data_IF_999554145363
#
_entry.id   IF_999554145363
#
_cell.length_a   1.000
_cell.length_b   1.000
_cell.length_c   1.000
_cell.angle_alpha   90.00
_cell.angle_beta   90.00
_cell.angle_gamma   90.00
#
_symmetry.space_group_name_H-M   'P 1'
#
loop_
_entity.id
_entity.type
_entity.pdbx_description
1 polymer ?
#
# COMPACT_ATOMS: atom_id res chain seq x y z
N UNK A 1 -1.97 -32.10 -87.81
CA UNK A 1 -2.82 -32.56 -86.89
C UNK A 1 -1.57 -33.07 -85.49
N UNK A 2 -0.31 -33.02 -85.56
CA UNK A 2 -0.19 -33.24 -84.09
C UNK A 2 -0.02 -32.07 -83.70
N UNK A 3 0.71 -30.64 -84.30
CA UNK A 3 0.58 -29.12 -83.41
C UNK A 3 -0.73 -29.04 -83.31
N UNK A 4 -2.27 -29.42 -83.60
CA UNK A 4 -3.15 -28.92 -82.76
C UNK A 4 -3.30 -29.72 -81.64
N UNK A 5 -2.55 -31.15 -81.60
CA UNK A 5 -3.48 -31.82 -80.47
C UNK A 5 -2.26 -31.28 -79.21
N UNK A 6 -0.95 -31.08 -79.74
CA UNK A 6 -0.17 -30.50 -78.76
C UNK A 6 -0.90 -29.34 -78.12
N UNK A 7 -1.56 -28.47 -78.79
CA UNK A 7 -1.79 -27.47 -78.55
C UNK A 7 -3.15 -27.46 -77.55
N UNK A 8 -3.79 -28.22 -77.99
CA UNK A 8 -5.21 -28.79 -77.66
C UNK A 8 -5.02 -29.55 -75.40
N UNK A 9 -4.01 -29.99 -75.74
CA UNK A 9 -3.25 -30.76 -74.35
C UNK A 9 -2.46 -29.08 -73.97
N UNK A 10 -2.16 -28.35 -74.14
CA UNK A 10 -1.05 -27.42 -73.58
C UNK A 10 -2.66 -26.86 -72.76
N UNK A 11 -3.49 -25.98 -73.57
CA UNK A 11 -4.90 -25.53 -73.27
C UNK A 11 -5.27 -25.98 -72.28
N UNK A 12 -5.66 -27.40 -71.77
CA UNK A 12 -6.20 -28.14 -71.14
C UNK A 12 -5.34 -27.98 -69.91
N UNK A 13 -4.23 -28.22 -70.14
CA UNK A 13 -3.05 -28.05 -68.62
C UNK A 13 -3.44 -27.18 -67.97
N UNK A 14 -3.27 -25.70 -68.91
CA UNK A 14 -2.98 -24.40 -68.39
C UNK A 14 -4.69 -24.31 -67.69
N UNK A 15 -5.92 -24.70 -68.09
CA UNK A 15 -7.04 -24.75 -67.66
C UNK A 15 -7.14 -25.04 -66.44
N UNK A 16 -7.03 -26.43 -66.19
CA UNK A 16 -6.37 -27.63 -64.74
C UNK A 16 -5.96 -26.68 -63.89
N UNK A 17 -4.37 -26.29 -64.50
CA UNK A 17 -3.36 -25.97 -63.33
C UNK A 17 -4.25 -24.25 -62.71
N UNK A 18 -4.88 -23.60 -63.46
CA UNK A 18 -5.52 -22.27 -63.20
C UNK A 18 -6.46 -22.85 -62.17
N UNK A 19 -7.39 -23.76 -62.37
CA UNK A 19 -8.71 -23.87 -61.75
C UNK A 19 -8.04 -24.59 -60.37
N UNK A 20 -7.12 -25.45 -60.48
CA UNK A 20 -6.78 -25.64 -58.80
C UNK A 20 -5.81 -24.90 -58.34
N UNK A 21 -5.15 -23.73 -58.66
CA UNK A 21 -4.79 -22.39 -57.86
C UNK A 21 -5.80 -21.87 -57.38
N UNK A 22 -6.38 -21.41 -58.51
CA UNK A 22 -7.58 -20.82 -57.37
C UNK A 22 -8.34 -21.26 -56.26
N UNK A 23 -8.62 -22.50 -56.18
CA UNK A 23 -9.02 -23.48 -55.33
C UNK A 23 -7.98 -23.36 -53.75
N UNK A 24 -6.38 -23.71 -54.12
CA UNK A 24 -5.63 -23.46 -53.10
C UNK A 24 -5.45 -21.91 -52.61
N UNK A 25 -5.69 -20.95 -53.54
CA UNK A 25 -5.33 -19.90 -52.84
C UNK A 25 -6.94 -18.86 -52.16
N UNK A 26 -8.16 -19.73 -52.39
CA UNK A 26 -9.16 -19.16 -51.92
C UNK A 26 -9.39 -20.20 -50.41
N UNK A 27 -9.28 -21.56 -50.29
CA UNK A 27 -8.69 -21.98 -49.31
C UNK A 27 -7.51 -20.84 -48.08
N UNK A 28 -6.46 -20.94 -48.90
CA UNK A 28 -5.38 -20.22 -47.85
C UNK A 28 -6.12 -18.69 -47.47
N UNK A 29 -6.42 -18.06 -48.03
CA UNK A 29 -7.05 -16.82 -47.93
C UNK A 29 -7.80 -16.75 -47.19
N UNK A 30 -9.04 -17.44 -47.21
CA UNK A 30 -9.75 -17.79 -45.92
C UNK A 30 -9.02 -18.14 -44.68
N UNK A 31 -8.26 -18.84 -44.56
CA UNK A 31 -7.39 -19.33 -43.27
C UNK A 31 -6.85 -18.17 -42.76
N UNK A 32 -6.05 -17.69 -43.89
CA UNK A 32 -5.29 -16.80 -43.28
C UNK A 32 -6.16 -15.54 -42.81
N UNK A 33 -7.13 -14.82 -43.32
CA UNK A 33 -8.36 -14.03 -42.85
C UNK A 33 -8.38 -14.10 -41.90
N UNK A 34 -8.53 -15.78 -41.16
CA UNK A 34 -9.31 -15.70 -40.28
C UNK A 34 -8.77 -15.55 -38.81
N UNK A 35 -7.52 -15.98 -38.92
CA UNK A 35 -6.14 -16.10 -38.60
C UNK A 35 -5.82 -14.52 -38.09
N UNK A 36 -5.63 -14.06 -38.91
CA UNK A 36 -5.00 -12.34 -38.82
C UNK A 36 -6.30 -11.32 -37.82
N UNK A 37 -7.47 -12.01 -38.21
CA UNK A 37 -8.49 -11.51 -37.44
C UNK A 37 -8.55 -12.05 -35.76
N UNK A 38 -7.84 -12.82 -35.15
CA UNK A 38 -8.10 -13.53 -34.06
C UNK A 38 -7.99 -12.53 -33.08
N UNK A 39 -8.75 -12.08 -32.22
CA UNK A 39 -9.02 -11.07 -31.21
C UNK A 39 -9.04 -12.09 -29.61
N UNK A 40 -9.29 -13.39 -29.43
CA UNK A 40 -9.68 -13.92 -28.59
C UNK A 40 -8.31 -15.02 -28.02
N UNK A 41 -7.21 -14.69 -28.94
CA UNK A 41 -6.44 -15.69 -27.70
C UNK A 41 -5.54 -15.01 -27.78
N UNK A 42 -4.29 -15.58 -26.80
CA UNK A 42 -3.44 -14.71 -25.94
C UNK A 42 -2.38 -14.42 -27.32
N UNK A 43 -1.81 -12.96 -26.75
CA UNK A 43 -0.83 -12.66 -27.85
C UNK A 43 0.26 -13.18 -28.49
N UNK A 44 0.86 -13.90 -27.36
CA UNK A 44 2.04 -15.07 -27.96
C UNK A 44 1.13 -16.14 -29.19
N UNK A 45 0.32 -16.83 -28.99
CA UNK A 45 -0.40 -17.35 -30.16
C UNK A 45 -0.66 -16.40 -31.46
N UNK A 46 -1.06 -15.23 -31.11
CA UNK A 46 -1.27 -14.53 -32.27
C UNK A 46 -0.20 -14.32 -32.83
N UNK A 47 0.94 -13.71 -32.38
CA UNK A 47 1.95 -13.93 -32.69
C UNK A 47 2.80 -15.48 -34.02
N UNK A 48 2.52 -16.29 -33.28
CA UNK A 48 3.35 -17.71 -33.75
C UNK A 48 2.12 -17.98 -35.30
N UNK A 49 0.80 -17.70 -34.92
CA UNK A 49 -0.06 -18.04 -36.05
C UNK A 49 0.31 -16.76 -36.95
N UNK A 50 0.56 -15.54 -37.18
CA UNK A 50 1.65 -14.32 -38.02
C UNK A 50 2.20 -14.57 -38.53
N UNK A 51 3.29 -15.47 -38.10
CA UNK A 51 4.66 -16.00 -38.52
C UNK A 51 4.53 -17.21 -39.16
N UNK A 52 3.55 -18.12 -38.97
CA UNK A 52 3.18 -19.02 -39.89
C UNK A 52 2.61 -18.72 -41.25
N UNK A 53 2.27 -17.56 -41.47
CA UNK A 53 1.05 -17.07 -42.48
C UNK A 53 2.17 -16.08 -43.29
N UNK A 54 2.97 -15.50 -42.53
CA UNK A 54 4.28 -14.63 -43.02
C UNK A 54 5.04 -15.55 -44.10
N UNK A 55 5.27 -16.80 -43.28
CA UNK A 55 6.25 -17.95 -44.03
C UNK A 55 5.38 -18.48 -45.35
N UNK A 56 4.22 -18.61 -45.49
CA UNK A 56 3.60 -19.38 -46.36
C UNK A 56 3.53 -18.34 -47.68
N UNK A 57 3.30 -16.84 -46.89
CA UNK A 57 2.94 -15.81 -48.03
C UNK A 57 4.39 -15.85 -49.15
N UNK A 58 5.19 -15.83 -49.52
CA UNK A 58 6.12 -15.94 -50.85
C UNK A 58 5.62 -17.26 -51.68
N UNK A 59 5.87 -18.34 -51.16
CA UNK A 59 4.59 -19.64 -51.78
C UNK A 59 3.66 -19.15 -52.24
N UNK A 60 2.69 -18.29 -51.79
CA UNK A 60 1.09 -18.39 -52.40
C UNK A 60 1.11 -16.73 -53.18
N UNK A 61 2.26 -15.83 -53.11
CA UNK A 61 2.05 -15.04 -54.31
C UNK A 61 2.58 -15.65 -55.47
N UNK A 62 3.68 -16.62 -55.20
CA UNK A 62 4.24 -17.05 -56.40
C UNK A 62 2.97 -18.15 -57.48
N UNK A 63 2.17 -18.41 -56.76
CA UNK A 63 1.48 -18.89 -57.20
C UNK A 63 0.25 -18.31 -57.75
N UNK A 64 0.08 -16.89 -57.16
CA UNK A 64 -1.18 -16.17 -57.43
C UNK A 64 0.09 -15.77 -59.35
N UNK A 65 0.69 -14.91 -59.05
CA UNK A 65 1.76 -15.08 -60.39
C UNK A 65 1.43 -15.58 -61.16
N UNK A 66 1.48 -16.87 -61.03
CA UNK A 66 1.66 -18.02 -62.22
C UNK A 66 -0.23 -18.01 -62.66
N UNK A 67 -0.84 -17.71 -61.39
CA UNK A 67 -2.22 -18.24 -61.81
C UNK A 67 -2.69 -16.88 -63.00
N UNK A 68 -2.32 -15.45 -61.97
CA UNK A 68 -2.41 -14.61 -63.08
C UNK A 68 -1.85 -14.87 -65.22
N UNK A 69 -0.11 -15.40 -64.70
CA UNK A 69 -0.01 -15.99 -65.99
C UNK A 69 -1.07 -17.10 -66.85
N UNK A 70 -1.39 -17.80 -66.28
CA UNK A 70 -2.34 -18.73 -66.88
C UNK A 70 -3.69 -18.52 -67.19
N UNK A 71 -4.52 -17.25 -66.64
CA UNK A 71 -5.48 -16.37 -66.99
C UNK A 71 -4.90 -15.58 -67.71
N UNK A 72 -4.30 -15.10 -68.16
CA UNK A 72 -3.58 -14.21 -69.25
C UNK A 72 -3.89 -15.22 -70.72
N UNK A 73 -2.95 -16.12 -70.35
CA UNK A 73 -3.16 -17.29 -71.73
C UNK A 73 -4.48 -17.64 -71.98
N UNK A 74 -5.24 -18.12 -71.40
CA UNK A 74 -7.16 -18.50 -71.18
C UNK A 74 -7.31 -17.62 -72.15
N UNK A 75 -7.63 -16.31 -71.43
CA UNK A 75 -8.10 -15.16 -72.07
C UNK A 75 -7.77 -14.95 -73.44
N UNK A 76 -6.40 -14.67 -73.95
CA UNK A 76 -5.82 -14.54 -75.06
C UNK A 76 -6.28 -15.46 -76.17
N UNK A 77 -6.99 -16.99 -75.53
CA UNK A 77 -6.94 -18.04 -76.23
C UNK A 77 -8.99 -18.31 -76.24
N UNK A 78 -9.20 -17.30 -75.69
CA UNK A 78 -10.74 -17.86 -75.77
C UNK A 78 -11.13 -17.05 -76.41
N UNK A 79 -12.74 -17.59 -77.07
CA UNK A 79 -13.48 -16.50 -77.89
C UNK A 79 -14.65 -16.16 -76.77
N UNK A 80 -14.95 -16.43 -75.84
CA UNK A 80 -16.12 -16.94 -74.81
C UNK A 80 -15.80 -15.24 -73.85
N UNK A 81 -16.45 -14.28 -73.92
CA UNK A 81 -15.90 -13.17 -73.28
C UNK A 81 -16.77 -12.88 -71.92
N UNK A 82 -17.86 -14.16 -71.75
CA UNK A 82 -18.06 -14.21 -70.85
C UNK A 82 -17.55 -14.74 -69.83
N UNK A 83 -16.40 -15.92 -70.47
CA UNK A 83 -15.52 -16.34 -69.38
C UNK A 83 -14.21 -15.93 -69.05
N UNK A 84 -13.89 -14.39 -70.02
CA UNK A 84 -12.94 -14.22 -70.10
C UNK A 84 -13.49 -12.74 -68.51
N UNK A 85 -14.54 -12.29 -68.62
CA UNK A 85 -14.92 -11.28 -67.85
C UNK A 85 -14.71 -12.23 -66.05
N UNK A 86 -15.43 -13.32 -66.18
CA UNK A 86 -15.74 -14.12 -64.80
C UNK A 86 -14.13 -14.40 -64.66
N UNK A 87 -12.99 -14.69 -65.10
CA UNK A 87 -11.50 -14.84 -64.56
C UNK A 87 -11.13 -13.77 -64.65
N UNK A 88 -11.19 -12.96 -65.26
CA UNK A 88 -10.46 -11.10 -65.43
C UNK A 88 -10.79 -10.94 -63.45
N UNK A 89 -12.46 -10.70 -63.24
CA UNK A 89 -13.05 -10.93 -61.55
C UNK A 89 -12.51 -12.27 -60.59
N UNK A 90 -12.40 -12.77 -60.54
CA UNK A 90 -11.56 -13.90 -60.45
C UNK A 90 -10.21 -13.45 -59.58
N UNK A 91 -9.63 -13.32 -60.85
CA UNK A 91 -8.00 -12.88 -60.48
C UNK A 91 -7.63 -11.38 -59.84
N UNK A 92 -8.84 -10.63 -60.00
CA UNK A 92 -8.60 -9.38 -59.46
C UNK A 92 -8.96 -9.59 -57.72
N UNK A 93 -9.96 -9.93 -57.86
CA UNK A 93 -10.58 -10.57 -55.99
C UNK A 93 -9.37 -11.00 -55.34
N UNK A 94 -8.72 -11.97 -56.44
CA UNK A 94 -8.00 -12.84 -55.22
C UNK A 94 -6.31 -12.14 -54.90
N UNK A 95 -6.13 -11.16 -55.95
CA UNK A 95 -5.05 -10.26 -55.90
C UNK A 95 -5.36 -8.95 -54.95
N UNK A 96 -6.55 -8.55 -54.51
CA UNK A 96 -7.00 -7.60 -53.78
C UNK A 96 -6.94 -8.46 -52.60
N UNK A 97 -7.48 -9.27 -52.10
CA UNK A 97 -7.20 -9.96 -51.58
C UNK A 97 -5.85 -10.36 -50.27
N UNK A 98 -5.25 -10.93 -51.52
CA UNK A 98 -3.53 -11.33 -51.22
C UNK A 98 -3.59 -10.09 -50.58
N UNK A 99 -3.31 -8.69 -51.45
CA UNK A 99 -3.00 -7.15 -50.95
C UNK A 99 -3.33 -6.68 -49.38
N UNK A 100 -4.44 -7.23 -49.17
CA UNK A 100 -5.23 -7.14 -47.81
C UNK A 100 -4.88 -7.62 -46.61
N UNK A 101 -4.71 -9.10 -46.90
CA UNK A 101 -4.51 -9.92 -45.85
C UNK A 101 -2.55 -9.43 -45.49
N UNK A 102 -1.60 -9.09 -46.63
CA UNK A 102 -0.41 -8.30 -46.43
C UNK A 102 -0.54 -7.35 -45.23
N UNK A 103 -1.33 -6.43 -45.57
CA UNK A 103 -1.37 -5.43 -44.91
C UNK A 103 -2.14 -5.56 -43.59
N UNK A 104 -2.71 -6.05 -43.45
CA UNK A 104 -2.96 -6.38 -41.98
C UNK A 104 -2.28 -7.55 -41.27
N UNK A 105 -1.48 -8.28 -42.09
CA UNK A 105 -0.37 -8.81 -40.90
C UNK A 105 0.45 -7.53 -40.85
N UNK A 106 0.87 -7.18 -41.89
CA UNK A 106 1.86 -6.06 -40.96
C UNK A 106 1.40 -4.86 -40.38
N UNK A 107 -0.27 -4.69 -40.01
CA UNK A 107 -0.49 -3.83 -38.90
C UNK A 107 -0.59 -4.72 -37.77
N UNK A 108 -1.46 -5.65 -37.47
CA UNK A 108 -1.42 -7.14 -36.56
C UNK A 108 -0.15 -7.21 -36.43
N UNK A 109 1.23 -7.37 -36.63
CA UNK A 109 2.51 -7.50 -36.00
C UNK A 109 2.80 -6.51 -35.50
N UNK A 110 2.61 -4.97 -36.00
CA UNK A 110 2.65 -4.20 -34.80
C UNK A 110 2.19 -4.38 -33.60
N UNK A 111 0.61 -4.29 -33.83
CA UNK A 111 0.00 -4.25 -32.89
C UNK A 111 0.30 -5.21 -31.82
N UNK A 112 0.72 -6.43 -32.15
CA UNK A 112 0.75 -7.44 -30.81
C UNK A 112 2.43 -7.49 -30.55
N UNK A 113 3.19 -6.84 -31.49
CA UNK A 113 4.93 -6.46 -30.80
C UNK A 113 4.11 -4.95 -29.33
N UNK A 114 3.20 -4.32 -29.59
CA UNK A 114 3.12 -3.25 -28.63
C UNK A 114 2.31 -4.02 -27.33
N UNK A 115 1.48 -4.90 -27.74
CA UNK A 115 0.52 -5.24 -26.59
C UNK A 115 1.58 -6.35 -26.01
N UNK A 116 2.57 -7.14 -26.42
CA UNK A 116 3.83 -8.35 -25.78
C UNK A 116 4.45 -6.98 -24.89
N UNK A 117 4.92 -6.10 -25.30
CA UNK A 117 5.98 -4.83 -24.27
C UNK A 117 5.06 -4.37 -23.29
N UNK A 118 3.37 -4.77 -23.44
CA UNK A 118 2.91 -3.90 -22.52
C UNK A 118 2.48 -5.64 -21.22
N UNK A 119 2.64 -6.70 -21.90
CA UNK A 119 2.74 -7.85 -20.84
C UNK A 119 3.57 -7.89 -20.24
N UNK A 120 4.85 -7.80 -20.69
CA UNK A 120 6.14 -7.60 -20.03
C UNK A 120 6.11 -6.80 -18.74
N UNK A 121 5.85 -4.87 -19.56
CA UNK A 121 5.44 -4.26 -18.38
C UNK A 121 4.77 -4.45 -17.17
N UNK A 122 3.20 -4.80 -17.64
CA UNK A 122 2.71 -5.11 -16.59
C UNK A 122 3.43 -6.60 -15.64
N UNK A 123 3.93 -7.45 -16.18
CA UNK A 123 4.41 -8.50 -15.42
C UNK A 123 6.00 -7.99 -14.43
N UNK A 124 6.18 -6.74 -15.03
CA UNK A 124 7.28 -5.89 -14.48
C UNK A 124 6.64 -5.28 -13.39
N UNK A 125 5.61 -4.42 -13.51
CA UNK A 125 5.14 -3.55 -12.52
C UNK A 125 4.42 -4.82 -11.30
N UNK A 126 3.45 -5.82 -11.65
CA UNK A 126 3.02 -6.42 -10.41
C UNK A 126 4.23 -6.84 -9.95
N UNK A 127 5.41 -7.44 -10.29
CA UNK A 127 6.54 -8.10 -9.40
C UNK A 127 6.58 -7.18 -8.34
N UNK A 128 7.17 -5.93 -8.74
CA UNK A 128 7.28 -4.55 -8.27
C UNK A 128 6.33 -4.49 -7.05
N UNK A 129 5.03 -4.68 -7.05
CA UNK A 129 3.98 -4.67 -6.21
C UNK A 129 3.82 -5.59 -5.16
N UNK A 130 4.06 -7.24 -5.64
CA UNK A 130 4.08 -7.98 -4.47
C UNK A 130 5.79 -8.05 -3.75
N UNK A 131 6.40 -7.93 -4.61
CA UNK A 131 7.78 -7.50 -3.56
C UNK A 131 7.44 -6.25 -2.60
N UNK A 132 6.84 -5.35 -2.85
CA UNK A 132 6.73 -4.08 -1.50
C UNK A 132 5.91 -4.99 -1.04
N UNK A 133 4.67 -5.58 -1.07
CA UNK A 133 3.76 -6.53 -0.44
C UNK A 133 4.75 -6.76 0.65
N UNK A 134 5.45 -8.10 0.05
CA UNK A 134 6.18 -9.06 1.02
C UNK A 134 7.35 -8.31 2.21
N UNK A 135 7.83 -7.54 1.55
CA UNK A 135 8.78 -6.53 2.58
C UNK A 135 8.05 -5.53 3.36
N UNK A 136 6.86 -5.27 3.18
CA UNK A 136 5.59 -4.62 3.73
C UNK A 136 5.02 -5.39 5.25
N UNK A 137 4.68 -6.39 4.36
CA UNK A 137 4.44 -7.90 5.51
C UNK A 137 5.09 -7.97 6.66
N UNK A 138 6.87 -8.32 6.11
CA UNK A 138 7.40 -8.45 7.17
C UNK A 138 7.03 -7.50 8.18
N UNK A 139 7.70 -6.54 8.07
CA UNK A 139 7.32 -5.49 8.96
C UNK A 139 6.48 -4.95 9.82
N UNK A 140 5.14 -4.97 9.28
CA UNK A 140 4.13 -5.52 9.92
C UNK A 140 3.65 -6.45 10.49
N UNK A 141 4.62 -7.47 10.52
CA UNK A 141 4.58 -9.22 11.47
C UNK A 141 5.22 -8.90 12.65
N UNK A 142 6.25 -7.81 12.94
CA UNK A 142 7.04 -7.82 13.86
C UNK A 142 6.24 -7.12 15.07
N UNK A 143 6.71 -8.05 16.37
CA UNK A 143 5.72 -7.09 17.12
C UNK A 143 6.28 -5.63 17.50
N UNK A 144 5.46 -4.81 17.87
CA UNK A 144 5.50 -3.47 18.44
C UNK A 144 6.32 -3.44 19.88
N UNK A 145 7.55 -3.83 20.41
CA UNK A 145 8.33 -3.59 21.83
C UNK A 145 9.17 -2.44 21.68
N UNK A 146 8.01 -1.51 22.82
CA UNK A 146 8.92 -0.12 22.88
C UNK A 146 9.08 -0.34 24.83
N UNK A 147 10.01 0.27 25.12
CA UNK A 147 11.04 0.25 26.59
C UNK A 147 11.18 1.84 26.68
N UNK A 148 10.78 2.63 25.65
CA UNK A 148 11.18 4.27 25.91
C UNK A 148 10.70 5.20 24.64
N UNK A 149 10.24 6.86 25.38
CA UNK A 149 9.69 7.57 24.31
C UNK A 149 10.45 7.60 22.82
N UNK A 150 12.01 7.31 23.11
CA UNK A 150 12.57 7.84 22.04
C UNK A 150 12.79 6.41 20.96
N UNK A 151 12.56 4.97 20.93
CA UNK A 151 12.36 4.15 20.60
C UNK A 151 10.43 4.26 19.82
N UNK A 152 9.71 4.77 21.06
CA UNK A 152 8.74 4.67 20.04
C UNK A 152 8.17 5.68 18.68
N UNK A 153 9.12 7.18 19.23
CA UNK A 153 9.21 7.95 17.97
C UNK A 153 9.90 7.49 17.07
N UNK A 154 11.21 6.85 17.31
CA UNK A 154 11.99 5.98 15.91
C UNK A 154 10.97 5.53 14.96
N UNK A 155 10.65 4.41 15.92
CA UNK A 155 9.32 2.96 15.23
C UNK A 155 8.37 4.18 14.13
N UNK A 156 7.34 5.28 14.95
CA UNK A 156 6.99 6.01 14.51
C UNK A 156 7.50 6.48 13.31
N UNK A 157 8.47 7.07 13.02
CA UNK A 157 9.36 7.35 11.89
C UNK A 157 9.08 6.43 10.66
N UNK A 158 9.82 5.31 11.27
CA UNK A 158 9.56 4.55 10.33
C UNK A 158 8.64 3.94 9.84
N UNK A 159 7.52 3.57 10.06
CA UNK A 159 6.16 3.53 9.93
C UNK A 159 5.79 4.69 8.96
N UNK A 160 5.90 5.94 9.63
CA UNK A 160 5.97 7.19 8.38
C UNK A 160 6.23 7.56 7.21
N UNK A 161 7.67 7.04 6.71
CA UNK A 161 7.92 6.46 6.22
C UNK A 161 7.63 5.20 4.90
N UNK A 162 6.92 4.38 5.56
CA UNK A 162 6.27 2.66 5.08
C UNK A 162 4.74 3.60 4.79
N UNK A 163 4.03 4.48 5.62
CA UNK A 163 2.86 5.16 4.54
C UNK A 163 2.87 6.11 3.72
N UNK A 164 3.74 6.55 3.71
CA UNK A 164 4.52 7.20 2.06
C UNK A 164 4.37 6.76 1.55
N UNK A 165 5.07 5.28 1.47
CA UNK A 165 5.82 4.40 0.00
C UNK A 165 4.36 3.81 -0.49
N UNK A 166 3.06 3.81 0.39
CA UNK A 166 2.04 3.30 -0.18
C UNK A 166 1.42 4.09 -1.12
N UNK A 167 1.61 5.36 -1.53
CA UNK A 167 1.12 6.24 -2.16
C UNK A 167 1.90 6.04 -3.81
N UNK A 168 3.44 5.41 -3.12
CA UNK A 168 3.99 5.06 -4.78
C UNK A 168 4.05 4.05 -5.38
N UNK A 169 3.63 2.94 -4.31
CA UNK A 169 3.17 1.67 -4.92
C UNK A 169 1.24 1.38 -5.48
N UNK A 170 0.64 2.53 -5.17
CA UNK A 170 -0.50 2.63 -5.51
C UNK A 170 -0.63 2.94 -6.93
N UNK A 171 0.53 4.06 -7.28
CA UNK A 171 0.85 5.17 -8.71
C UNK A 171 1.00 3.61 -9.82
N UNK A 172 1.82 2.73 -8.86
CA UNK A 172 2.48 1.90 -9.61
C UNK A 172 1.50 0.26 -10.01
N UNK A 173 0.11 0.12 -9.51
CA UNK A 173 -1.30 -0.50 -9.50
C UNK A 173 -1.86 0.22 -10.39
N UNK A 174 -2.20 1.74 -10.46
CA UNK A 174 -2.86 2.32 -11.55
C UNK A 174 -1.76 2.31 -12.76
N UNK A 175 -0.63 2.34 -12.76
CA UNK A 175 -0.32 1.95 -14.08
C UNK A 175 -0.16 0.52 -14.47
N UNK A 176 -0.46 -0.50 -13.68
CA UNK A 176 -0.71 -1.84 -14.31
C UNK A 176 -2.31 -2.05 -14.57
N UNK A 177 -3.15 -1.44 -14.05
CA UNK A 177 -4.59 -1.07 -14.89
C UNK A 177 -4.29 -0.84 -16.34
N UNK A 178 -3.52 0.50 -16.44
CA UNK A 178 -3.74 1.17 -17.58
C UNK A 178 -2.81 0.44 -18.62
N UNK A 179 -1.76 -0.94 -18.42
CA UNK A 179 -1.49 -1.89 -19.12
C UNK A 179 -2.10 -2.75 -19.69
N UNK A 180 -3.16 -3.13 -18.75
CA UNK A 180 -4.02 -4.31 -18.91
C UNK A 180 -5.05 -3.87 -19.72
N UNK A 181 -5.89 -2.65 -19.60
CA UNK A 181 -6.56 -1.81 -20.77
C UNK A 181 -6.02 -1.67 -22.03
N UNK A 182 -4.74 -1.44 -22.17
CA UNK A 182 -4.22 -1.31 -23.43
C UNK A 182 -3.80 -3.45 -24.24
N UNK A 183 -3.86 -3.99 -23.09
CA UNK A 183 -3.74 -5.29 -24.09
C UNK A 183 -5.14 -5.80 -24.50
N UNK A 184 -5.95 -5.55 -23.54
CA UNK A 184 -7.55 -5.75 -23.67
C UNK A 184 -7.92 -5.13 -25.07
N UNK A 185 -7.04 -4.38 -25.74
CA UNK A 185 -7.71 -3.57 -27.25
C UNK A 185 -7.32 -3.83 -28.25
N UNK A 186 -6.47 -4.90 -27.85
CA UNK A 186 -5.32 -5.34 -29.30
C UNK A 186 -5.75 -7.22 -28.99
N UNK A 187 -6.01 -7.91 -27.65
CA UNK A 187 -5.86 -9.27 -27.39
C UNK A 187 -6.60 -9.82 -26.69
N UNK A 188 -6.12 -11.18 -25.78
CA UNK A 188 -7.27 -11.13 -24.43
C UNK A 188 -5.96 -11.17 -23.30
N UNK A 189 -6.39 -10.70 -22.59
CA UNK A 189 -5.66 -10.61 -20.76
C UNK A 189 -5.98 -11.31 -20.37
N UNK A 190 -6.27 -12.88 -20.37
CA UNK A 190 -6.20 -13.96 -20.05
C UNK A 190 -6.33 -13.74 -18.53
N UNK A 191 -5.42 -14.48 -17.57
CA UNK A 191 -5.11 -14.39 -16.38
C UNK A 191 -4.66 -13.49 -15.54
N UNK A 192 -4.22 -12.66 -16.22
CA UNK A 192 -3.66 -10.77 -15.72
C UNK A 192 -4.62 -9.95 -15.16
N UNK A 193 -6.18 -10.19 -15.26
CA UNK A 193 -7.26 -10.25 -14.31
C UNK A 193 -7.05 -10.49 -12.94
N UNK A 194 -6.82 -11.51 -13.08
CA UNK A 194 -7.07 -12.13 -11.53
C UNK A 194 -5.26 -11.65 -11.09
N UNK A 195 -4.21 -11.63 -11.72
CA UNK A 195 -3.13 -10.86 -11.03
C UNK A 195 -3.24 -9.39 -10.65
N UNK A 196 -4.33 -8.98 -11.09
CA UNK A 196 -4.64 -7.39 -11.03
C UNK A 196 -5.20 -7.61 -9.68
N UNK A 197 -6.56 -8.03 -9.12
CA UNK A 197 -6.90 -8.18 -7.96
C UNK A 197 -5.95 -8.80 -6.69
N UNK A 198 -5.18 -10.03 -7.21
CA UNK A 198 -4.42 -10.31 -6.11
C UNK A 198 -3.30 -9.36 -5.45
N UNK A 199 -2.91 -8.00 -6.31
CA UNK A 199 -2.41 -7.31 -6.46
C UNK A 199 -2.38 -6.55 -5.51
N UNK A 200 -3.85 -5.63 -6.02
CA UNK A 200 -4.41 -4.92 -5.43
C UNK A 200 -5.04 -5.71 -3.53
N UNK A 201 -5.38 -6.19 -3.71
CA UNK A 201 -6.55 -6.88 -2.66
C UNK A 201 -4.93 -7.24 -1.46
N UNK A 202 -3.80 -7.26 -2.03
CA UNK A 202 -2.53 -7.89 -0.88
C UNK A 202 -1.93 -6.24 -0.69
N UNK A 203 -1.43 -5.53 -1.65
CA UNK A 203 -1.79 -4.34 -1.19
C UNK A 203 -2.49 -3.48 -0.23
N UNK A 204 -3.68 -3.58 -0.38
CA UNK A 204 -4.88 -3.21 0.11
C UNK A 204 -4.74 -3.43 1.66
N UNK A 205 -4.23 -4.67 1.99
CA UNK A 205 -4.43 -5.37 3.14
C UNK A 205 -3.27 -5.01 4.18
N UNK A 206 -2.17 -4.54 3.59
CA UNK A 206 -0.85 -4.84 3.84
C UNK A 206 -1.28 -3.04 4.58
N UNK A 207 -1.57 -2.01 3.42
CA UNK A 207 -1.49 -0.70 3.91
C UNK A 207 -2.14 -0.36 4.62
N UNK A 208 -3.58 -1.45 5.11
CA UNK A 208 -4.69 -1.02 6.18
C UNK A 208 -3.78 -1.09 7.26
N UNK A 209 -3.29 -2.51 7.06
CA UNK A 209 -2.41 -2.86 8.85
C UNK A 209 -0.97 -1.49 8.90
N UNK A 210 -0.71 -1.06 8.06
CA UNK A 210 0.28 -0.07 8.13
C UNK A 210 -0.06 1.38 8.79
N UNK A 211 -1.34 1.35 8.20
CA UNK A 211 -2.26 2.85 8.82
C UNK A 211 -2.59 2.46 10.21
N UNK A 212 -2.66 1.19 10.59
CA UNK A 212 -3.66 1.17 11.84
C UNK A 212 -2.05 0.91 12.89
N UNK A 213 -1.22 0.39 12.48
CA UNK A 213 0.22 0.48 12.90
C UNK A 213 0.50 1.81 13.64
N UNK A 214 1.04 2.82 12.56
CA UNK A 214 1.13 3.78 12.25
C UNK A 214 0.48 4.57 13.22
N UNK A 215 -1.14 4.87 13.24
CA UNK A 215 -2.04 5.69 14.21
C UNK A 215 -1.58 5.31 15.59
N UNK A 216 -1.88 3.67 16.27
CA UNK A 216 -1.49 3.20 16.96
C UNK A 216 0.04 3.77 17.88
N UNK A 217 1.10 4.03 17.09
CA UNK A 217 2.59 4.31 17.35
C UNK A 217 2.10 5.86 17.60
N UNK A 218 1.88 6.73 16.80
CA UNK A 218 1.31 8.39 16.74
C UNK A 218 1.05 8.19 17.96
N UNK A 219 -0.28 7.56 18.62
CA UNK A 219 -1.31 8.04 19.55
C UNK A 219 -0.44 7.69 21.40
N UNK A 220 0.62 6.70 21.14
CA UNK A 220 1.08 6.00 22.11
C UNK A 220 2.75 6.92 22.53
N UNK A 221 3.01 7.37 21.17
CA UNK A 221 3.83 8.00 21.69
C UNK A 221 3.96 9.67 22.11
N UNK A 222 2.48 10.16 21.67
CA UNK A 222 1.95 11.53 22.24
C UNK A 222 0.89 10.80 23.79
N UNK A 223 0.83 10.04 24.52
CA UNK A 223 0.47 9.60 25.84
C UNK A 223 1.74 9.57 26.23
N UNK A 224 2.76 8.79 25.91
CA UNK A 224 4.01 8.45 26.70
C UNK A 224 4.68 9.81 27.14
N UNK A 225 4.73 11.00 25.78
CA UNK A 225 5.55 12.16 26.12
C UNK A 225 4.58 12.92 27.37
N UNK A 226 3.18 12.95 27.17
CA UNK A 226 2.53 13.62 27.99
C UNK A 226 2.85 13.35 29.57
N UNK A 227 2.46 11.69 30.22
CA UNK A 227 3.20 11.00 30.65
C UNK A 227 3.86 11.09 31.76
N UNK A 228 5.33 10.88 30.58
CA UNK A 228 6.84 11.73 31.15
C UNK A 228 7.28 13.31 31.25
N UNK A 229 6.28 13.98 30.54
CA UNK A 229 5.91 15.51 31.02
C UNK A 229 5.43 15.44 32.44
N UNK A 230 4.38 14.69 32.81
CA UNK A 230 3.81 14.85 34.01
C UNK A 230 4.48 14.37 35.22
N UNK A 231 5.17 13.24 34.98
CA UNK A 231 5.93 12.94 35.75
C UNK A 231 7.20 13.65 36.31
N UNK A 232 8.06 14.27 35.44
CA UNK A 232 8.21 15.47 35.75
C UNK A 232 8.22 16.56 36.10
N UNK A 233 6.92 16.67 35.85
CA UNK A 233 5.88 18.01 36.63
C UNK A 233 5.96 17.33 38.01
N UNK A 234 5.69 16.36 38.32
CA UNK A 234 5.07 15.75 40.05
C UNK A 234 6.53 15.77 40.81
N UNK A 235 7.61 15.46 39.90
CA UNK A 235 9.29 15.20 40.67
C UNK A 235 9.77 16.77 41.13
N UNK A 236 9.77 17.55 39.86
CA UNK A 236 9.83 19.21 41.13
C UNK A 236 8.79 19.46 41.95
N UNK A 237 7.61 19.48 41.23
CA UNK A 237 6.88 19.51 42.80
C UNK A 237 6.86 19.25 43.97
N UNK A 238 7.43 17.55 44.38
CA UNK A 238 8.26 17.11 45.17
C UNK A 238 9.42 17.48 45.71
N UNK A 239 10.55 17.87 45.10
CA UNK A 239 11.49 18.50 45.24
C UNK A 239 11.47 19.77 45.90
N UNK A 240 10.37 20.60 45.55
CA UNK A 240 10.26 21.67 46.04
C UNK A 240 9.71 21.82 47.73
N UNK A 241 8.61 20.56 47.65
CA UNK A 241 8.05 20.98 48.97
C UNK A 241 9.04 19.78 49.75
N UNK A 242 9.76 19.02 49.32
CA UNK A 242 11.06 18.45 50.67
C UNK A 242 11.94 19.93 50.90
N UNK A 243 12.75 20.15 49.99
CA UNK A 243 12.99 21.82 50.24
C UNK A 243 12.26 22.78 51.38
N UNK A 244 10.87 22.59 51.23
CA UNK A 244 10.31 23.84 52.20
C UNK A 244 9.97 23.01 53.06
N UNK A 245 10.18 21.56 53.69
CA UNK A 245 10.03 21.02 54.64
C UNK A 245 11.19 21.26 55.58
N UNK A 246 12.24 20.82 54.49
CA UNK A 246 13.40 20.56 55.77
C UNK A 246 13.86 22.15 55.71
N UNK A 247 13.90 22.92 55.25
CA UNK A 247 13.87 24.62 55.93
C UNK A 247 13.11 24.84 57.00
N UNK A 248 13.30 24.13 58.26
CA UNK A 248 12.84 24.88 59.53
C UNK A 248 12.92 26.31 60.05
N UNK A 249 14.06 26.77 59.60
CA UNK A 249 14.38 28.54 60.50
C UNK A 249 13.30 29.26 59.53
N UNK A 250 12.80 29.19 58.41
CA UNK A 250 12.12 30.29 57.80
C UNK A 250 10.74 30.16 58.34
N UNK A 251 10.00 29.09 58.48
CA UNK A 251 8.59 28.48 58.71
C UNK A 251 7.92 29.11 60.06
N UNK A 252 9.34 29.26 60.84
CA UNK A 252 8.78 29.43 62.20
C UNK A 252 8.72 31.20 62.98
N UNK A 253 8.35 31.47 61.59
CA UNK A 253 7.83 33.42 61.38
C UNK A 253 6.42 33.36 61.26
N UNK A 254 5.95 32.33 60.58
CA UNK A 254 4.39 32.40 60.30
C UNK A 254 3.32 31.77 62.07
N UNK A 255 2.13 32.18 61.97
CA UNK A 255 1.26 32.10 63.06
C UNK A 255 1.22 30.12 62.86
N UNK A 256 1.21 29.58 64.09
CA UNK A 256 1.33 28.29 64.22
C UNK A 256 0.09 27.38 63.72
N UNK A 257 -0.79 28.28 63.04
CA UNK A 257 -2.57 27.98 62.97
C UNK A 257 -2.16 27.73 61.20
N UNK A 258 -1.64 29.12 60.67
CA UNK A 258 -0.99 29.42 59.32
C UNK A 258 0.14 28.23 58.46
N UNK A 259 0.99 28.02 59.77
CA UNK A 259 2.09 26.89 59.27
C UNK A 259 0.59 25.44 59.29
N UNK A 260 0.57 24.88 60.01
CA UNK A 260 -0.92 23.78 60.28
C UNK A 260 -1.82 23.93 58.85
N UNK A 261 -2.48 24.90 58.61
CA UNK A 261 -3.03 25.08 57.39
C UNK A 261 -2.29 24.72 55.96
N UNK A 262 -0.89 25.31 56.11
CA UNK A 262 -0.14 25.15 54.85
C UNK A 262 0.60 23.15 55.01
N UNK A 263 0.32 22.57 55.93
CA UNK A 263 0.56 20.99 55.85
C UNK A 263 -1.03 20.45 55.66
N UNK A 264 -1.44 20.74 56.26
CA UNK A 264 -3.02 20.25 55.34
C UNK A 264 -3.70 20.46 54.12
N UNK A 265 -3.26 21.64 53.42
CA UNK A 265 -3.10 21.50 51.86
C UNK A 265 -2.11 20.88 51.46
N UNK A 266 -0.67 20.65 52.11
CA UNK A 266 0.74 19.88 51.63
C UNK A 266 -0.30 18.60 51.00
N UNK A 267 -1.00 17.73 52.37
CA UNK A 267 -1.43 16.90 52.37
C UNK A 267 -2.42 16.61 50.98
N UNK A 268 -3.06 17.29 50.70
CA UNK A 268 -4.54 17.41 49.87
C UNK A 268 -3.42 17.50 48.55
N UNK A 269 -2.59 18.18 48.43
CA UNK A 269 -1.49 18.59 46.85
C UNK A 269 -1.35 17.15 46.64
N UNK A 270 -0.61 16.61 47.81
CA UNK A 270 0.37 15.07 47.49
C UNK A 270 -0.71 14.00 47.00
N UNK A 271 -2.25 14.24 47.66
CA UNK A 271 -2.96 13.17 47.07
C UNK A 271 -3.69 13.61 45.11
N UNK A 272 -3.91 14.66 45.25
CA UNK A 272 -3.32 15.19 43.64
C UNK A 272 -2.78 15.08 42.96
N UNK A 273 -1.12 14.85 43.35
CA UNK A 273 0.01 14.41 42.49
C UNK A 273 -0.31 13.14 42.48
N UNK A 274 -0.56 12.16 43.33
CA UNK A 274 -0.58 10.14 43.30
C UNK A 274 -1.78 10.35 41.98
N UNK A 275 -2.91 10.41 41.94
CA UNK A 275 -3.73 10.45 41.56
C UNK A 275 -3.25 11.04 39.99
N UNK A 276 -2.83 12.13 39.80
CA UNK A 276 -2.44 12.52 38.37
C UNK A 276 -1.05 11.39 37.74
N UNK A 277 -0.18 11.33 39.05
CA UNK A 277 0.44 9.52 38.24
C UNK A 277 0.21 8.82 37.47
N UNK A 278 -1.39 8.18 38.41
CA UNK A 278 -1.67 7.13 37.85
C UNK A 278 -3.13 7.14 36.83
N UNK A 279 -3.52 7.99 36.67
CA UNK A 279 -4.27 8.21 35.24
C UNK A 279 -3.36 8.44 34.34
N UNK A 280 -2.51 9.48 34.05
CA UNK A 280 -1.28 9.43 33.49
C UNK A 280 -0.58 7.71 32.91
N UNK A 281 -0.15 6.98 33.79
CA UNK A 281 0.13 5.52 33.43
C UNK A 281 -0.89 4.83 33.07
N UNK A 282 -2.29 5.07 33.21
CA UNK A 282 -3.31 4.18 32.99
C UNK A 282 -3.61 4.41 31.89
N UNK A 283 -3.78 5.76 31.16
CA UNK A 283 -3.51 6.12 29.88
C UNK A 283 -2.92 5.49 28.82
N UNK A 284 -1.18 5.72 29.39
CA UNK A 284 -0.14 4.92 28.58
C UNK A 284 -0.76 3.64 28.35
N UNK A 285 -0.93 3.28 29.39
CA UNK A 285 -1.29 1.51 29.32
C UNK A 285 -2.54 1.15 28.61
N UNK A 286 -3.55 1.85 28.48
CA UNK A 286 -4.30 1.41 27.38
C UNK A 286 -3.26 1.06 25.79
N UNK A 287 -3.02 1.84 25.88
CA UNK A 287 -2.41 1.61 24.56
C UNK A 287 -1.18 0.07 24.15
N UNK A 288 -1.29 -0.17 25.49
CA UNK A 288 0.14 -1.53 25.87
C UNK A 288 -0.93 -2.61 25.51
N UNK A 289 -2.36 -2.48 25.86
CA UNK A 289 -3.50 -3.41 25.54
C UNK A 289 -3.58 -3.28 24.27
N UNK A 290 -3.34 -2.63 23.62
CA UNK A 290 -3.92 -2.36 22.16
C UNK A 290 -2.93 -3.06 21.20
N UNK A 291 -1.70 -3.61 22.09
CA UNK A 291 -0.92 -4.36 20.70
C UNK A 291 0.89 -3.90 20.51
N UNK A 292 0.92 -2.54 21.63
CA UNK A 292 2.51 -2.44 22.01
C UNK A 292 2.81 -2.99 23.37
N UNK A 293 3.40 -4.21 23.38
CA UNK A 293 4.50 -4.26 24.44
C UNK A 293 5.84 -3.35 25.18
N UNK A 294 6.00 -3.73 25.76
CA UNK A 294 7.08 -3.08 26.90
C UNK A 294 6.38 -2.32 27.87
N UNK A 295 7.41 -1.14 28.45
CA UNK A 295 6.55 -0.02 28.66
C UNK A 295 7.39 0.07 30.10
N UNK A 296 7.72 -0.80 31.05
CA UNK A 296 7.73 -1.34 32.48
C UNK A 296 8.78 0.04 32.95
N UNK A 297 9.18 0.37 32.06
CA UNK A 297 10.40 1.45 32.85
C UNK A 297 9.62 3.03 33.10
N UNK A 298 8.65 3.22 32.78
CA UNK A 298 7.96 4.48 33.05
C UNK A 298 6.94 4.11 33.96
N UNK A 299 6.45 2.97 34.05
CA UNK A 299 5.55 2.72 35.16
C UNK A 299 6.28 2.24 36.40
N UNK A 300 7.64 2.04 36.60
CA UNK A 300 8.72 1.68 37.38
C UNK A 300 8.69 2.70 37.89
N UNK A 301 8.98 4.07 36.83
CA UNK A 301 9.24 5.57 37.51
C UNK A 301 8.50 6.57 38.12
N UNK A 302 6.59 6.27 37.77
CA UNK A 302 5.82 6.40 38.20
C UNK A 302 5.45 6.07 39.94
N UNK A 303 6.07 4.45 39.99
CA UNK A 303 5.94 3.74 41.34
C UNK A 303 6.83 4.31 42.33
N UNK A 304 8.27 4.63 41.98
CA UNK A 304 8.92 4.96 42.51
C UNK A 304 8.73 6.61 43.24
N UNK A 305 7.74 7.34 42.50
CA UNK A 305 7.58 8.58 42.66
C UNK A 305 6.22 8.78 43.77
N UNK A 306 5.60 7.41 43.36
CA UNK A 306 4.48 7.61 44.62
C UNK A 306 4.77 7.05 45.81
N UNK A 307 5.78 6.58 45.73
CA UNK A 307 6.81 6.11 47.24
C UNK A 307 7.32 7.42 48.18
N UNK A 308 7.95 8.12 46.99
CA UNK A 308 8.54 9.10 47.46
C UNK A 308 7.57 10.45 48.09
N UNK A 309 6.01 10.23 47.26
CA UNK A 309 5.05 10.88 47.76
C UNK A 309 4.31 10.47 49.38
N UNK A 310 4.59 9.13 48.98
CA UNK A 310 4.31 8.44 50.52
C UNK A 310 4.69 8.81 51.70
N UNK A 311 6.46 9.34 51.46
CA UNK A 311 7.34 9.60 52.76
C UNK A 311 7.14 10.47 52.94
N UNK A 312 7.03 11.82 51.92
CA UNK A 312 6.82 12.88 52.07
C UNK A 312 5.80 13.19 53.08
N UNK A 313 4.23 12.28 52.75
CA UNK A 313 3.03 12.33 53.37
C UNK A 313 3.36 12.18 54.65
N UNK A 314 3.70 11.02 55.05
CA UNK A 314 4.39 10.70 56.07
C UNK A 314 5.02 11.96 57.48
N UNK A 315 6.00 12.69 56.66
CA UNK A 315 6.81 13.26 57.36
C UNK A 315 5.81 14.37 57.56
N UNK A 316 4.72 15.10 56.63
CA UNK A 316 4.07 16.05 56.96
C UNK A 316 2.52 15.91 57.71
N UNK A 317 2.14 14.48 57.64
CA UNK A 317 1.75 13.98 58.75
C UNK A 317 1.99 14.57 60.57
N UNK A 318 3.44 13.91 60.53
CA UNK A 318 3.80 14.18 62.01
C UNK A 318 3.95 15.38 62.16
N UNK A 319 4.39 16.93 61.21
CA UNK A 319 4.60 17.76 61.55
C UNK A 319 3.04 18.60 61.77
N UNK A 320 2.49 18.18 61.41
CA UNK A 320 0.77 18.38 61.39
C UNK A 320 0.15 17.92 62.66
N UNK A 321 0.49 17.01 63.53
CA UNK A 321 0.50 16.77 64.44
C UNK A 321 0.94 17.20 65.89
N UNK A 322 2.48 17.40 65.28
CA UNK A 322 2.97 18.01 66.23
C UNK A 322 2.55 19.48 66.48
N UNK A 323 2.21 20.31 65.51
CA UNK A 323 1.96 21.59 65.26
C UNK A 323 0.41 21.55 66.11
N UNK A 324 -0.35 20.47 66.02
CA UNK A 324 -1.63 20.66 66.80
C UNK A 324 -1.53 20.55 68.06
N UNK A 325 -1.14 20.25 68.63
CA UNK A 325 -0.37 19.74 70.34
C UNK A 325 0.22 20.94 70.71
N UNK A 326 0.91 21.58 69.46
CA UNK A 326 1.89 22.84 70.53
C UNK A 326 0.72 24.00 70.37
N UNK A 327 0.05 24.31 69.22
CA UNK A 327 -1.19 25.11 69.22
C UNK A 327 -2.43 24.79 70.42
N UNK A 328 -2.55 23.28 70.99
CA UNK A 328 -3.61 23.85 72.17
C UNK A 328 -2.57 23.64 73.74
N UNK A 329 -1.53 23.45 73.23
CA UNK A 329 -0.61 23.58 74.31
C UNK A 329 -0.79 25.55 74.75
N UNK A 330 -0.25 26.43 73.64
CA UNK A 330 -0.15 27.72 73.38
C UNK A 330 -1.59 28.28 74.19
N UNK A 331 -2.69 27.81 73.86
CA UNK A 331 -4.08 27.97 74.04
C UNK A 331 -4.50 27.96 75.32
N UNK A 332 -3.58 26.39 75.99
CA UNK A 332 -3.97 26.12 77.19
C UNK A 332 -3.08 27.12 78.19
N UNK A 333 -2.01 27.69 77.82
CA UNK A 333 -1.62 28.52 78.52
C UNK A 333 -1.99 29.93 78.51
N UNK A 334 -2.77 30.31 77.20
CA UNK A 334 -3.31 31.67 77.43
C UNK A 334 -4.75 31.73 78.64
N UNK A 335 -5.07 30.41 78.46
CA UNK A 335 -5.83 30.79 79.21
C UNK A 335 -6.05 30.75 80.49
N UNK A 336 -5.13 29.73 81.27
CA UNK A 336 -4.33 30.14 82.40
C UNK A 336 -4.45 31.22 82.99
N UNK A 337 -3.26 31.93 81.76
CA UNK A 337 -2.92 33.28 81.96
C UNK A 337 -4.11 34.26 82.32
N UNK A 338 -5.12 33.66 81.48
CA UNK A 338 -6.18 34.80 81.62
C UNK A 338 -6.76 34.89 82.56
N UNK A 339 -6.88 33.40 83.47
CA UNK A 339 -7.73 33.09 84.54
C UNK A 339 -7.06 33.55 85.53
N UNK A 340 -6.18 33.94 85.99
CA UNK A 340 -5.22 34.49 86.62
C UNK A 340 -4.96 35.72 86.85
N UNK A 341 -5.19 36.55 85.67
CA UNK A 341 -5.53 37.99 85.49
C UNK A 341 -6.24 38.70 86.02
N UNK A 342 -7.79 37.71 86.23
CA UNK A 342 -8.86 38.00 86.02
C UNK A 342 -9.02 37.79 87.64
N UNK A 343 -8.22 36.65 88.27
CA UNK A 343 -8.66 36.47 89.86
C UNK A 343 -7.63 37.86 90.56
N UNK A 344 -6.56 38.42 89.72
CA UNK A 344 -5.86 39.91 90.17
C UNK A 344 -6.36 40.85 90.37
N UNK A 345 -7.89 41.18 89.44
CA UNK A 345 -8.23 42.29 89.81
C UNK A 345 -9.78 42.44 90.40
N UNK A 346 -9.93 41.18 91.09
CA UNK A 346 -10.79 41.65 92.42
C UNK A 346 -9.87 41.51 93.45
#
# INVERSE_FOLDING_TARGET
>A
MEEKIREQKRARTVRTDYTAAVEILTIWLQHAELKVQDKTSKPQIIKESLQQIQSELPAMQEKLDQLVLNARVICDKSNDEEEKALIRSKVDSLTEQMGMIRSWIDEKKQQIGDCLDSWDRFLTLYNTVMNWVKDKQDVVSQPLELNSLTEAKQRLHDYTGAVKSCKVIGKTVSEMSKELEHIGETGSIGDLSNMMEEAETAKAEVEGHLLERHALLHETSEEWEQCERKLREVKSWLDKCKAQVEASPKSKKKPLRDQLANREKMMSDIAIQKSKIEVSIEKLQVHFRSGVTGGGCVVETGEALKIELDSLLGIVRQQSTELEATIAQVEQYQQVVYCRNIYNIQ
#
